data_IF_455074852264
#
_entry.id   IF_455074852264
#
_cell.length_a   1.000
_cell.length_b   1.000
_cell.length_c   1.000
_cell.angle_alpha   90.00
_cell.angle_beta   90.00
_cell.angle_gamma   90.00
#
_symmetry.space_group_name_H-M   'P 1'
#
loop_
_entity.id
_entity.type
_entity.pdbx_description
1 polymer ?
#
# COMPACT_ATOMS: atom_id res chain seq x y z
N UNK A 1 -51.32 80.39 22.91
CA UNK A 1 -51.00 80.07 20.94
C UNK A 1 -49.29 80.40 21.49
N UNK A 2 -48.57 79.48 20.78
CA UNK A 2 -48.21 78.22 20.57
C UNK A 2 -46.82 77.61 20.63
N UNK A 3 -46.43 76.31 20.98
CA UNK A 3 -44.76 75.89 21.95
C UNK A 3 -44.35 75.54 20.06
N UNK A 4 -43.22 75.64 19.80
CA UNK A 4 -42.41 75.33 18.97
C UNK A 4 -42.04 73.57 19.03
N UNK A 5 -41.85 72.90 17.84
CA UNK A 5 -41.60 71.61 17.63
C UNK A 5 -40.32 71.50 17.19
N UNK A 6 -39.43 71.17 17.51
CA UNK A 6 -37.67 70.62 17.40
C UNK A 6 -38.21 69.30 16.40
N UNK A 7 -37.92 69.01 15.51
CA UNK A 7 -38.04 67.79 14.39
C UNK A 7 -36.48 67.58 14.05
N UNK A 8 -35.52 66.79 14.82
CA UNK A 8 -34.13 66.05 13.83
C UNK A 8 -34.49 65.07 13.09
N UNK A 9 -33.85 65.42 11.72
CA UNK A 9 -33.92 64.90 10.75
C UNK A 9 -32.38 63.82 11.03
N UNK A 10 -32.49 62.36 11.07
CA UNK A 10 -31.55 61.14 10.93
C UNK A 10 -31.18 60.80 9.77
N UNK A 11 -30.07 60.86 9.00
CA UNK A 11 -29.32 60.38 7.82
C UNK A 11 -29.35 58.85 8.21
N UNK A 12 -29.85 57.88 7.21
CA UNK A 12 -29.79 56.38 6.94
C UNK A 12 -28.57 56.14 6.57
N UNK A 13 -27.69 55.33 7.01
CA UNK A 13 -26.67 54.69 5.94
C UNK A 13 -26.87 53.29 5.83
N UNK A 14 -27.00 53.11 4.42
CA UNK A 14 -27.24 51.52 4.10
C UNK A 14 -25.59 50.94 3.99
N UNK A 15 -25.80 49.90 4.81
CA UNK A 15 -24.73 48.88 4.88
C UNK A 15 -25.20 47.76 3.60
N UNK A 16 -24.80 47.46 2.95
CA UNK A 16 -24.80 45.59 1.92
C UNK A 16 -24.01 44.92 2.31
N UNK A 17 -24.35 44.16 3.15
CA UNK A 17 -24.29 42.78 3.60
C UNK A 17 -23.67 41.55 2.07
N UNK A 18 -22.76 41.57 1.86
CA UNK A 18 -22.39 40.33 1.21
C UNK A 18 -22.25 39.41 1.32
N UNK A 19 -23.23 38.58 1.58
CA UNK A 19 -23.12 36.78 2.00
C UNK A 19 -22.47 36.52 1.00
N UNK A 20 -21.15 35.82 1.46
CA UNK A 20 -20.19 34.85 0.90
C UNK A 20 -20.70 33.62 1.22
N UNK A 21 -21.55 32.80 -0.32
CA UNK A 21 -21.54 31.25 0.08
C UNK A 21 -20.31 30.26 0.29
N UNK A 22 -19.75 29.98 1.66
CA UNK A 22 -18.81 28.78 1.33
C UNK A 22 -19.69 27.42 0.69
N UNK A 23 -19.31 27.36 0.04
CA UNK A 23 -19.64 25.77 -0.93
C UNK A 23 -18.64 24.60 0.13
N UNK A 24 -19.28 23.93 1.17
CA UNK A 24 -17.98 22.95 1.53
C UNK A 24 -18.52 21.96 0.61
N UNK A 25 -17.43 21.73 0.38
CA UNK A 25 -17.31 20.10 -0.95
C UNK A 25 -16.97 19.10 0.53
N UNK A 26 -17.57 18.54 1.47
CA UNK A 26 -17.93 17.73 1.68
C UNK A 26 -17.83 16.66 0.78
N UNK A 27 -16.71 16.26 0.84
CA UNK A 27 -16.16 14.56 0.18
C UNK A 27 -17.03 13.50 1.38
N UNK A 28 -18.04 12.96 0.28
CA UNK A 28 -18.68 12.18 1.31
C UNK A 28 -18.06 11.10 1.30
N UNK A 29 -17.36 10.64 2.81
CA UNK A 29 -16.90 9.29 2.74
C UNK A 29 -17.52 8.00 2.68
N UNK A 30 -17.26 7.76 1.31
CA UNK A 30 -17.91 6.50 0.68
C UNK A 30 -17.63 5.52 1.87
N UNK A 31 -18.84 4.76 2.96
CA UNK A 31 -18.40 3.61 3.68
C UNK A 31 -18.00 2.43 3.21
N UNK A 32 -16.98 2.02 4.04
CA UNK A 32 -16.23 1.22 2.99
C UNK A 32 -17.23 -0.44 3.28
N UNK A 33 -16.82 -1.68 2.39
CA UNK A 33 -17.69 -2.63 1.71
C UNK A 33 -17.42 -3.30 2.63
N UNK A 34 -18.35 -4.44 3.14
CA UNK A 34 -18.12 -5.27 3.97
C UNK A 34 -18.19 -6.63 3.01
N UNK A 35 -16.43 -7.07 3.32
CA UNK A 35 -16.24 -8.04 2.37
C UNK A 35 -17.00 -9.39 2.72
N UNK A 36 -16.77 -10.45 2.05
CA UNK A 36 -17.55 -11.86 2.25
C UNK A 36 -16.87 -12.31 3.57
N UNK A 37 -16.05 -12.33 3.63
CA UNK A 37 -14.47 -13.29 4.83
C UNK A 37 -14.28 -12.48 6.13
N UNK A 38 -13.78 -13.43 6.63
CA UNK A 38 -13.54 -12.46 7.86
C UNK A 38 -12.36 -11.72 7.82
N UNK A 39 -11.75 -11.79 6.87
CA UNK A 39 -10.71 -10.80 6.69
C UNK A 39 -11.21 -9.48 6.24
N UNK A 40 -11.32 -8.45 6.27
CA UNK A 40 -11.82 -6.87 5.84
C UNK A 40 -11.01 -6.21 5.72
N UNK A 41 -9.24 -6.00 6.39
CA UNK A 41 -8.36 -5.49 5.85
C UNK A 41 -7.07 -6.10 5.41
N UNK A 42 -6.19 -5.13 4.67
CA UNK A 42 -5.06 -5.69 4.16
C UNK A 42 -4.01 -5.03 4.32
N UNK A 43 -2.95 -5.67 4.47
CA UNK A 43 -1.52 -4.41 4.80
C UNK A 43 -0.80 -5.74 4.06
N UNK A 44 -0.13 -4.82 3.02
CA UNK A 44 1.32 -5.05 2.32
C UNK A 44 2.23 -4.01 2.17
N UNK A 45 3.49 -5.04 3.21
CA UNK A 45 5.02 -4.32 3.16
C UNK A 45 5.70 -5.34 2.20
N UNK A 46 6.37 -4.30 1.43
CA UNK A 46 7.46 -5.13 0.06
C UNK A 46 8.72 -4.04 0.66
N UNK A 47 9.63 -5.08 1.18
CA UNK A 47 11.34 -4.57 1.41
C UNK A 47 11.89 -5.19 0.13
N UNK A 48 12.98 -4.98 -0.19
CA UNK A 48 13.64 -5.09 -1.64
C UNK A 48 14.93 -5.93 -1.62
N UNK A 49 15.05 -6.59 -2.24
CA UNK A 49 16.56 -7.77 -3.22
C UNK A 49 16.90 -8.19 -1.69
N UNK A 50 16.51 -9.36 -1.13
CA UNK A 50 16.79 -10.08 -0.46
C UNK A 50 16.20 -11.48 -0.83
N UNK A 51 17.64 -12.77 -0.84
CA UNK A 51 17.38 -14.30 -0.35
C UNK A 51 16.37 -14.31 0.86
N UNK A 52 15.77 -15.43 1.20
CA UNK A 52 15.21 -15.82 2.76
C UNK A 52 16.19 -15.95 3.66
N UNK A 53 17.63 -16.65 2.93
CA UNK A 53 18.70 -16.91 4.18
C UNK A 53 19.17 -16.29 4.18
N UNK A 54 19.27 -14.78 3.90
CA UNK A 54 20.01 -13.44 4.05
C UNK A 54 19.24 -12.85 5.31
N UNK A 55 17.72 -13.04 5.51
CA UNK A 55 16.78 -12.46 6.38
C UNK A 55 16.28 -13.71 7.57
N UNK A 56 16.20 -14.75 7.85
CA UNK A 56 15.68 -15.73 8.60
C UNK A 56 17.37 -16.24 9.35
N UNK A 57 17.29 -16.15 10.58
CA UNK A 57 18.63 -16.36 11.43
C UNK A 57 19.15 -15.23 11.36
N UNK A 58 19.48 -13.92 10.71
CA UNK A 58 19.95 -13.11 10.59
C UNK A 58 20.80 -12.30 11.86
N UNK A 59 21.71 -11.87 12.58
CA UNK A 59 21.60 -11.12 13.86
C UNK A 59 21.23 -9.99 13.47
N UNK A 60 20.97 -9.73 11.87
CA UNK A 60 20.88 -7.77 11.93
C UNK A 60 19.51 -7.80 11.41
N UNK A 61 18.40 -8.74 11.56
CA UNK A 61 17.41 -8.82 11.30
C UNK A 61 16.51 -9.39 12.96
N UNK A 62 16.88 -9.15 14.14
CA UNK A 62 16.55 -9.76 15.37
C UNK A 62 14.72 -9.29 15.49
N UNK A 63 14.24 -7.93 15.21
CA UNK A 63 13.06 -7.95 14.76
C UNK A 63 11.45 -9.07 14.20
N UNK A 64 12.52 -9.25 12.97
CA UNK A 64 11.51 -10.36 11.86
C UNK A 64 12.09 -11.91 12.76
N UNK A 65 13.14 -12.05 12.81
CA UNK A 65 13.83 -13.47 13.79
C UNK A 65 13.11 -13.51 15.06
N UNK A 66 13.21 -12.48 16.09
CA UNK A 66 12.95 -12.99 17.16
C UNK A 66 11.44 -12.12 18.09
N UNK A 67 10.57 -11.46 17.13
CA UNK A 67 9.50 -10.93 17.30
C UNK A 67 8.39 -11.14 16.22
N UNK A 68 8.50 -10.80 15.02
CA UNK A 68 7.53 -11.43 14.00
C UNK A 68 7.45 -13.29 13.49
N UNK A 69 8.50 -13.72 13.50
CA UNK A 69 8.56 -15.10 13.08
C UNK A 69 8.11 -16.32 14.27
N UNK A 70 8.25 -15.93 15.60
CA UNK A 70 7.26 -16.70 16.70
C UNK A 70 5.79 -16.87 16.40
N UNK A 71 5.26 -15.35 16.13
CA UNK A 71 3.80 -14.89 15.93
C UNK A 71 3.01 -15.51 14.83
N UNK A 72 3.88 -15.62 13.29
CA UNK A 72 3.61 -15.12 12.39
C UNK A 72 3.63 -16.84 11.65
N UNK A 73 2.64 -16.74 10.37
CA UNK A 73 2.86 -17.99 9.38
C UNK A 73 3.65 -17.44 8.42
N UNK A 74 4.72 -18.17 8.05
CA UNK A 74 5.51 -17.93 6.71
C UNK A 74 5.89 -19.01 5.50
N UNK A 75 6.24 -18.69 4.72
CA UNK A 75 6.40 -19.51 3.40
C UNK A 75 7.98 -19.40 3.53
N UNK A 76 8.54 -20.62 3.31
CA UNK A 76 10.70 -20.84 2.96
C UNK A 76 10.10 -21.16 1.52
N UNK A 77 9.87 -21.28 0.52
CA UNK A 77 9.22 -21.65 -0.92
C UNK A 77 8.78 -20.58 -1.50
N UNK A 78 8.73 -19.19 -1.19
CA UNK A 78 8.00 -18.01 -2.06
C UNK A 78 9.38 -17.38 -2.55
N UNK A 79 9.14 -16.90 -3.82
CA UNK A 79 10.07 -16.96 -4.73
C UNK A 79 9.30 -15.44 -5.61
N UNK A 80 10.09 -14.77 -6.42
CA UNK A 80 10.08 -13.58 -6.90
C UNK A 80 9.21 -14.88 -8.51
N UNK A 81 8.35 -13.82 -9.47
CA UNK A 81 8.55 -14.76 -10.69
C UNK A 81 9.62 -15.21 -11.62
N UNK A 82 9.74 -15.92 -12.30
CA UNK A 82 11.04 -17.01 -12.51
C UNK A 82 11.48 -16.08 -13.82
N UNK A 83 12.57 -15.57 -13.62
CA UNK A 83 13.57 -14.70 -14.73
C UNK A 83 12.85 -12.94 -14.27
N UNK A 84 12.19 -12.44 -13.62
CA UNK A 84 11.68 -11.38 -13.44
C UNK A 84 12.22 -10.43 -12.73
N UNK A 85 13.33 -9.62 -12.54
CA UNK A 85 14.24 -8.92 -12.75
C UNK A 85 14.33 -7.66 -13.61
N UNK A 86 14.25 -6.61 -13.24
CA UNK A 86 14.86 -5.81 -11.64
C UNK A 86 13.28 -5.17 -10.87
N UNK A 87 13.43 -4.88 -10.04
CA UNK A 87 12.42 -4.16 -8.69
C UNK A 87 11.10 -4.29 -9.65
N UNK A 88 10.76 -3.37 -10.55
CA UNK A 88 9.65 -2.64 -11.02
C UNK A 88 8.52 -3.76 -11.84
N UNK A 89 9.34 -4.62 -12.59
CA UNK A 89 8.67 -6.19 -13.03
C UNK A 89 7.88 -6.63 -11.71
N UNK A 90 8.84 -6.43 -10.82
CA UNK A 90 8.00 -7.32 -9.88
C UNK A 90 7.10 -6.72 -8.69
N UNK A 91 7.08 -5.51 -8.67
CA UNK A 91 5.74 -4.81 -8.30
C UNK A 91 4.41 -4.45 -9.34
N UNK A 92 4.88 -4.68 -10.24
CA UNK A 92 3.77 -4.77 -11.62
C UNK A 92 3.39 -6.21 -11.38
N UNK A 93 4.09 -7.23 -11.32
CA UNK A 93 3.30 -8.75 -11.06
C UNK A 93 2.59 -8.67 -9.49
N UNK A 94 3.01 -7.52 -8.76
CA UNK A 94 2.05 -7.57 -7.40
C UNK A 94 0.30 -7.08 -7.33
N UNK A 95 0.47 -6.31 -8.60
CA UNK A 95 -0.38 -5.21 -8.80
C UNK A 95 -1.59 -5.97 -9.96
N UNK A 96 -0.75 -6.55 -10.77
CA UNK A 96 -1.58 -6.98 -12.11
C UNK A 96 -1.66 -8.50 -12.70
N UNK A 97 -0.22 -9.08 -11.73
CA UNK A 97 -0.06 -10.35 -12.49
C UNK A 97 0.58 -10.43 -13.67
N UNK A 98 1.36 -9.60 -13.73
CA UNK A 98 1.93 -9.74 -14.63
C UNK A 98 3.22 -8.06 -14.89
N UNK A 99 4.04 -8.43 -15.61
CA UNK A 99 5.00 -6.78 -15.88
C UNK A 99 4.98 -6.52 -17.46
N UNK A 100 3.84 -6.79 -17.89
CA UNK A 100 3.52 -6.53 -19.38
C UNK A 100 4.46 -6.22 -20.10
N UNK A 101 5.67 -6.84 -20.07
CA UNK A 101 7.39 -6.83 -20.91
C UNK A 101 7.65 -5.56 -20.59
N UNK A 102 7.83 -5.29 -19.73
CA UNK A 102 8.96 -4.09 -18.81
C UNK A 102 9.38 -5.23 -18.12
N UNK A 103 10.60 -4.81 -18.32
CA UNK A 103 12.04 -5.51 -17.95
C UNK A 103 13.34 -4.76 -16.99
N UNK A 104 12.84 -3.28 -17.16
CA UNK A 104 13.67 -2.43 -16.32
C UNK A 104 13.28 -1.92 -15.07
N UNK A 105 13.76 -0.44 -14.87
CA UNK A 105 13.25 -0.08 -13.56
C UNK A 105 13.40 1.62 -13.90
N UNK A 106 12.66 1.63 -15.44
CA UNK A 106 12.72 2.91 -15.67
C UNK A 106 11.08 3.97 -15.25
N UNK A 107 11.48 4.98 -15.35
CA UNK A 107 10.16 5.37 -15.05
C UNK A 107 8.48 5.45 -15.69
N UNK A 108 7.36 5.63 -15.11
CA UNK A 108 6.20 6.05 -15.81
C UNK A 108 6.19 7.23 -17.25
N UNK A 109 7.39 7.80 -17.46
CA UNK A 109 7.38 7.99 -18.59
C UNK A 109 7.34 7.12 -19.59
N UNK A 110 8.07 6.28 -19.56
CA UNK A 110 9.57 5.49 -20.32
C UNK A 110 7.94 4.16 -19.92
N UNK A 111 7.55 4.23 -19.91
CA UNK A 111 6.53 2.77 -19.38
C UNK A 111 4.77 3.31 -18.88
N UNK A 112 4.05 3.95 -19.65
CA UNK A 112 2.57 4.21 -19.61
C UNK A 112 1.68 3.52 -19.74
N UNK A 113 1.24 2.76 -19.11
CA UNK A 113 0.27 1.54 -19.22
C UNK A 113 -1.35 2.03 -19.32
N UNK A 114 -1.76 1.96 -20.09
CA UNK A 114 -3.24 1.85 -20.44
C UNK A 114 -3.90 0.94 -20.49
N UNK A 115 -3.57 -0.20 -19.41
CA UNK A 115 -4.32 -1.27 -19.28
C UNK A 115 -5.00 -1.01 -17.70
N UNK A 116 -6.41 -1.15 -18.19
CA UNK A 116 -7.23 -1.07 -16.73
C UNK A 116 -7.65 -1.77 -15.83
N UNK A 117 -7.51 -3.19 -16.34
CA UNK A 117 -7.99 -4.58 -15.49
C UNK A 117 -6.81 -4.70 -14.74
N UNK A 118 -6.43 -4.15 -13.12
CA UNK A 118 -5.51 -4.33 -12.61
C UNK A 118 -6.02 -4.28 -10.46
N UNK A 119 -5.17 -4.60 -9.93
CA UNK A 119 -6.22 -4.98 -8.66
C UNK A 119 -6.94 -3.73 -8.62
N UNK A 120 -6.05 -2.62 -7.57
CA UNK A 120 -6.81 -1.34 -7.34
C UNK A 120 -8.06 -0.64 -8.27
N UNK A 121 -7.75 -0.73 -9.50
CA UNK A 121 -9.06 -0.34 -10.30
C UNK A 121 -10.06 -1.61 -10.32
N UNK A 122 -10.01 -2.72 -9.83
CA UNK A 122 -10.99 -4.28 -9.51
C UNK A 122 -11.66 -3.66 -7.94
N UNK A 123 -10.71 -2.83 -6.98
CA UNK A 123 -11.12 -2.80 -5.52
C UNK A 123 -12.03 -1.79 -5.95
N UNK A 124 -11.92 -0.62 -6.53
CA UNK A 124 -12.45 0.35 -6.67
C UNK A 124 -13.73 0.31 -7.02
N UNK A 125 -13.85 -0.59 -8.29
CA UNK A 125 -14.96 -0.62 -8.86
C UNK A 125 -16.02 -1.24 -7.77
N UNK A 126 -15.68 -1.91 -6.78
CA UNK A 126 -16.82 -2.94 -5.91
C UNK A 126 -17.00 -1.64 -4.55
N UNK A 127 -15.92 -0.84 -4.94
CA UNK A 127 -16.28 0.53 -3.72
C UNK A 127 -15.26 0.03 -2.25
N UNK A 128 -14.39 -0.60 -2.31
CA UNK A 128 -13.10 -1.13 -1.49
C UNK A 128 -12.05 -0.49 -1.61
N UNK A 129 -11.99 0.59 -0.27
CA UNK A 129 -11.01 1.58 -0.05
C UNK A 129 -9.89 1.15 -0.40
N UNK A 130 -8.50 1.79 -1.16
CA UNK A 130 -7.37 1.90 -1.51
C UNK A 130 -6.28 2.77 -0.72
N UNK A 131 -5.30 2.50 -0.32
CA UNK A 131 -4.06 3.92 0.18
C UNK A 131 -2.80 2.92 -0.55
N UNK A 132 -1.64 3.81 -1.04
CA UNK A 132 -0.33 2.94 -0.93
C UNK A 132 0.61 4.04 -0.13
N UNK A 133 1.20 3.61 1.25
CA UNK A 133 2.19 4.76 1.87
C UNK A 133 3.12 4.30 1.34
N UNK A 134 3.47 5.66 0.86
CA UNK A 134 5.05 5.50 0.24
C UNK A 134 5.80 6.48 1.06
N UNK A 135 7.12 6.14 1.17
CA UNK A 135 7.79 6.64 2.99
C UNK A 135 8.79 7.76 1.42
N UNK A 136 8.63 8.99 2.11
CA UNK A 136 9.82 10.09 1.86
C UNK A 136 8.76 10.89 0.43
N UNK A 137 7.66 10.96 0.02
CA UNK A 137 6.65 11.75 -0.78
C UNK A 137 6.50 12.99 -0.25
N UNK A 138 5.41 13.82 -0.80
CA UNK A 138 4.70 14.97 0.42
C UNK A 138 3.12 14.96 -0.02
N UNK A 139 2.77 14.22 -0.45
CA UNK A 139 1.16 13.55 -0.85
C UNK A 139 1.17 14.87 -1.37
N UNK A 140 1.61 15.88 -2.12
CA UNK A 140 0.65 17.36 -2.62
C UNK A 140 1.11 16.88 -4.26
N UNK A 141 1.29 15.82 -4.81
CA UNK A 141 1.04 15.82 -6.09
C UNK A 141 1.57 14.47 -6.40
N UNK A 142 1.09 13.63 -7.35
CA UNK A 142 1.34 12.51 -7.88
C UNK A 142 2.73 12.34 -8.18
N UNK A 143 3.65 11.12 -7.55
CA UNK A 143 4.95 10.95 -7.30
C UNK A 143 5.50 9.88 -8.76
N UNK A 144 5.62 10.50 -10.10
CA UNK A 144 5.52 10.24 -11.67
C UNK A 144 7.11 10.02 -11.44
N UNK A 145 7.76 10.38 -10.48
CA UNK A 145 9.66 10.41 -10.80
C UNK A 145 10.28 10.23 -9.42
N UNK A 146 11.15 9.83 -9.18
CA UNK A 146 12.19 9.51 -7.82
C UNK A 146 12.44 11.18 -7.21
N UNK A 147 12.07 10.56 -6.14
CA UNK A 147 12.72 12.29 -4.98
C UNK A 147 13.10 12.05 -3.76
N UNK A 148 14.29 12.72 -3.61
CA UNK A 148 15.22 12.35 -2.56
C UNK A 148 15.26 11.04 -2.39
N UNK A 149 14.64 9.94 -1.18
CA UNK A 149 15.02 8.49 -1.21
C UNK A 149 13.76 7.73 -1.69
N UNK A 150 12.80 8.46 -2.36
CA UNK A 150 11.60 7.78 -2.90
C UNK A 150 11.78 7.64 -4.15
N UNK A 151 11.65 6.19 -4.47
CA UNK A 151 11.48 5.28 -5.81
C UNK A 151 10.77 4.96 -6.20
N UNK A 152 10.51 5.51 -7.78
CA UNK A 152 8.96 5.54 -8.50
C UNK A 152 9.03 4.08 -8.82
N UNK A 153 9.69 3.65 -8.76
CA UNK A 153 10.08 1.83 -9.27
C UNK A 153 9.28 1.08 -8.32
N UNK A 154 9.02 1.11 -7.23
CA UNK A 154 8.25 0.43 -6.26
C UNK A 154 7.61 0.71 -5.94
N UNK A 155 6.36 1.81 -7.03
CA UNK A 155 4.83 2.38 -6.77
C UNK A 155 4.52 1.87 -8.18
N UNK A 156 4.11 0.61 -7.99
CA UNK A 156 3.20 0.19 -9.25
C UNK A 156 2.29 0.82 -10.36
N UNK A 157 1.42 1.37 -8.46
CA UNK A 157 0.13 2.34 -9.51
C UNK A 157 0.40 3.31 -10.09
N UNK A 158 1.68 4.10 -10.03
CA UNK A 158 1.78 5.41 -11.17
C UNK A 158 2.00 5.23 -12.64
N UNK A 159 2.37 3.45 -12.60
CA UNK A 159 2.80 3.19 -13.91
C UNK A 159 1.04 3.10 -14.92
N UNK A 160 0.24 3.40 -14.38
CA UNK A 160 -1.21 2.97 -14.77
C UNK A 160 -1.90 4.45 -14.97
N UNK A 161 -2.65 4.36 -16.37
CA UNK A 161 -2.78 5.97 -16.78
C UNK A 161 -4.42 5.89 -16.20
N UNK A 162 -4.77 5.20 -15.78
CA UNK A 162 -6.22 5.49 -15.11
C UNK A 162 -6.53 5.76 -13.89
N UNK A 163 -4.82 5.51 -13.05
CA UNK A 163 -4.71 6.25 -11.38
C UNK A 163 -4.20 7.62 -11.88
N UNK A 164 -3.36 7.54 -12.29
CA UNK A 164 -2.54 8.90 -12.87
C UNK A 164 -2.97 9.82 -13.62
N UNK A 165 -4.30 10.24 -14.24
CA UNK A 165 -4.62 10.61 -15.20
C UNK A 165 -3.40 10.76 -16.44
N UNK A 166 -3.31 10.01 -17.09
CA UNK A 166 -2.30 10.15 -18.17
C UNK A 166 -1.16 10.92 -18.01
N UNK A 167 -0.46 10.18 -16.43
CA UNK A 167 0.82 10.76 -16.00
C UNK A 167 0.17 12.30 -15.75
N UNK A 168 -0.64 12.59 -15.48
CA UNK A 168 -0.74 14.42 -14.65
C UNK A 168 -0.27 14.27 -13.49
N UNK A 169 0.70 15.19 -13.21
CA UNK A 169 1.43 15.30 -11.98
C UNK A 169 0.03 16.28 -10.65
N UNK A 170 -1.34 16.35 -10.89
CA UNK A 170 -1.50 17.15 -10.57
C UNK A 170 -3.27 16.38 -10.21
N UNK A 171 -2.98 15.07 -10.76
CA UNK A 171 -4.21 14.07 -10.48
C UNK A 171 -4.48 13.60 -9.17
N UNK A 172 -6.16 14.40 -9.39
CA UNK A 172 -6.76 14.37 -7.87
C UNK A 172 -7.15 13.02 -7.47
N UNK A 173 -6.89 11.95 -8.37
CA UNK A 173 -7.29 10.37 -8.03
C UNK A 173 -5.61 9.54 -7.52
N UNK A 174 -4.45 9.84 -7.98
CA UNK A 174 -3.75 9.56 -7.93
C UNK A 174 -3.49 10.32 -6.39
N UNK A 175 -3.32 11.59 -6.36
CA UNK A 175 -2.82 12.32 -4.60
C UNK A 175 -3.80 11.33 -3.66
N UNK A 176 -5.20 11.66 -3.69
CA UNK A 176 -5.90 10.91 -2.73
C UNK A 176 -5.34 9.65 -2.48
N UNK A 177 -4.98 8.68 -3.06
CA UNK A 177 -4.68 7.20 -3.07
C UNK A 177 -3.20 6.91 -2.68
N UNK A 178 -2.27 7.44 -3.42
CA UNK A 178 -0.69 7.19 -3.09
C UNK A 178 -0.20 8.86 -2.02
N UNK A 179 0.14 7.93 -0.54
CA UNK A 179 -0.05 8.85 0.49
C UNK A 179 1.26 9.03 0.97
N UNK A 180 2.02 9.83 1.71
CA UNK A 180 3.23 9.82 2.78
C UNK A 180 2.96 8.82 3.46
N UNK A 181 3.97 7.95 3.83
CA UNK A 181 3.93 7.13 5.03
C UNK A 181 4.13 7.79 6.27
N UNK A 182 4.00 9.17 6.52
CA UNK A 182 3.66 9.83 7.90
C UNK A 182 2.10 9.63 8.14
N UNK A 183 1.29 9.17 7.13
CA UNK A 183 0.28 9.87 7.68
C UNK A 183 -0.48 8.26 8.22
N UNK A 184 0.21 7.45 8.26
CA UNK A 184 -0.11 5.98 8.46
C UNK A 184 -1.00 5.65 9.61
N UNK A 185 -0.03 6.32 10.83
CA UNK A 185 0.23 6.46 12.32
C UNK A 185 -1.39 6.86 12.79
N UNK A 186 -1.77 8.51 11.92
CA UNK A 186 -2.82 9.00 12.05
C UNK A 186 -4.08 8.00 11.40
N UNK A 187 -4.05 7.73 10.04
CA UNK A 187 -5.10 6.40 9.67
C UNK A 187 -5.42 5.72 10.61
N UNK A 188 -4.43 4.64 10.96
CA UNK A 188 -4.60 3.65 12.50
C UNK A 188 -5.75 3.92 13.08
N UNK A 189 -4.98 5.04 13.89
CA UNK A 189 -5.47 5.69 15.42
C UNK A 189 -6.83 6.28 14.99
N UNK A 190 -7.04 6.93 13.88
CA UNK A 190 -8.43 7.72 13.60
C UNK A 190 -9.73 6.54 12.71
N UNK A 191 -9.18 5.33 12.02
CA UNK A 191 -9.82 4.68 11.50
C UNK A 191 -10.02 4.55 10.40
N UNK A 192 -9.16 5.71 9.53
CA UNK A 192 -9.40 5.93 8.45
C UNK A 192 -8.43 6.04 7.61
N UNK A 193 -7.52 4.34 7.43
CA UNK A 193 -6.54 3.52 6.77
C UNK A 193 -7.72 2.79 5.92
N UNK A 194 -7.26 2.42 4.88
CA UNK A 194 -8.65 1.59 3.75
C UNK A 194 -8.66 0.28 4.39
N UNK A 195 -9.12 -0.21 3.41
CA UNK A 195 -9.58 -1.79 3.32
C UNK A 195 -8.35 -2.84 2.95
N UNK A 196 -7.39 -1.73 1.59
CA UNK A 196 -6.16 -1.89 1.23
C UNK A 196 -5.11 -1.46 1.15
N UNK A 197 -4.49 -1.59 1.81
CA UNK A 197 -3.12 -0.73 1.98
C UNK A 197 -1.45 -1.18 1.52
N UNK A 198 -0.98 -1.00 0.83
CA UNK A 198 0.11 -1.09 0.15
C UNK A 198 0.88 -0.37 0.56
N UNK A 199 1.95 -0.62 1.25
CA UNK A 199 3.13 0.07 2.44
C UNK A 199 4.39 -0.17 1.76
N UNK A 200 5.39 0.87 1.45
CA UNK A 200 6.88 1.10 0.93
C UNK A 200 7.52 1.90 1.54
N UNK A 201 9.02 1.41 2.04
CA UNK A 201 9.95 2.03 2.57
C UNK A 201 10.23 2.65 1.64
N UNK A 202 11.22 3.68 1.68
CA UNK A 202 11.98 4.24 1.00
C UNK A 202 13.68 3.66 0.69
N UNK A 203 14.53 4.03 0.03
CA UNK A 203 15.90 3.57 -0.42
C UNK A 203 16.57 3.34 0.66
N UNK A 204 16.61 4.25 1.88
CA UNK A 204 17.19 3.70 3.29
C UNK A 204 16.88 2.79 4.43
N UNK A 205 15.42 2.47 4.04
CA UNK A 205 14.70 1.57 4.71
C UNK A 205 14.09 0.47 4.10
N UNK A 206 14.68 -0.01 2.96
CA UNK A 206 14.07 -1.15 2.17
C UNK A 206 14.36 -2.08 2.32
N UNK A 207 15.76 -2.35 2.94
CA UNK A 207 16.81 -3.52 3.36
C UNK A 207 17.62 -3.61 2.36
N UNK A 208 17.59 -2.76 0.76
CA UNK A 208 17.92 -3.13 -0.56
C UNK A 208 19.75 -2.21 -0.22
N UNK A 209 19.45 -0.57 -0.27
CA UNK A 209 20.73 0.35 -0.04
C UNK A 209 20.99 0.28 1.07
N UNK A 210 22.32 0.82 1.46
CA UNK A 210 22.66 1.05 2.61
C UNK A 210 22.83 2.98 2.72
N UNK A 211 22.21 3.12 3.86
CA UNK A 211 22.38 4.73 4.14
C UNK A 211 23.15 4.79 5.40
N UNK A 212 23.87 6.10 4.82
CA UNK A 212 24.68 6.19 6.41
C UNK A 212 26.38 5.27 6.27
N UNK A 213 26.45 4.00 5.54
CA UNK A 213 27.12 3.17 5.93
C UNK A 213 26.39 2.05 6.66
N UNK A 214 25.09 1.91 6.88
CA UNK A 214 24.67 0.87 7.99
C UNK A 214 24.32 -0.10 6.52
N UNK A 215 24.33 -1.11 7.55
CA UNK A 215 23.68 -2.42 7.47
C UNK A 215 22.07 -2.26 7.01
N UNK A 216 22.09 -2.99 5.44
CA UNK A 216 20.18 -2.09 4.99
C UNK A 216 19.72 -3.35 5.63
N UNK A 217 19.56 -4.08 5.89
CA UNK A 217 18.90 -5.23 6.01
C UNK A 217 18.44 -5.19 7.76
N UNK A 218 19.54 -4.11 8.25
CA UNK A 218 19.36 -4.26 10.01
C UNK A 218 18.38 -2.26 10.16
N UNK A 219 19.22 -1.56 8.97
CA UNK A 219 17.80 -0.64 8.67
C UNK A 219 16.04 -0.94 8.96
N UNK A 220 15.76 -1.72 8.04
CA UNK A 220 14.92 -2.05 7.68
C UNK A 220 14.21 -2.76 8.47
N UNK A 221 15.10 -3.61 9.54
CA UNK A 221 14.59 -4.41 10.46
C UNK A 221 14.48 -3.72 11.14
N UNK A 222 14.58 -2.55 11.84
CA UNK A 222 14.52 -1.05 12.58
C UNK A 222 12.98 -0.54 12.17
N UNK A 223 13.05 -0.14 10.94
CA UNK A 223 11.76 0.53 10.01
C UNK A 223 10.81 -0.75 10.82
N UNK A 224 10.54 -1.27 10.34
CA UNK A 224 9.87 -2.89 10.61
C UNK A 224 9.18 -2.72 12.02
N UNK A 225 9.95 -2.76 13.06
CA UNK A 225 10.07 -2.34 14.24
C UNK A 225 9.35 -1.41 14.73
N UNK A 226 9.49 -0.19 14.12
CA UNK A 226 8.27 0.75 14.19
C UNK A 226 7.13 0.80 14.11
N UNK A 227 6.60 0.38 12.67
CA UNK A 227 5.88 0.85 11.55
C UNK A 227 4.91 -0.89 12.06
N UNK A 228 5.20 -2.33 12.28
CA UNK A 228 4.52 -3.37 12.30
C UNK A 228 3.40 -3.27 13.61
N UNK A 229 4.21 -2.87 14.44
CA UNK A 229 3.70 -2.67 15.88
C UNK A 229 2.11 -1.76 15.71
N UNK A 230 2.54 -0.57 14.87
CA UNK A 230 0.82 0.61 14.66
C UNK A 230 0.32 -0.33 14.07
N UNK A 231 0.01 -1.60 12.82
CA UNK A 231 -0.63 -2.02 12.10
C UNK A 231 -1.20 -3.07 13.43
N UNK A 232 -0.58 -3.52 14.01
CA UNK A 232 -1.07 -4.99 15.13
C UNK A 232 -1.63 -4.05 16.15
N UNK A 233 -1.55 -3.43 16.44
CA UNK A 233 -2.27 -2.52 17.44
C UNK A 233 -3.71 -1.64 16.99
N UNK A 234 -4.03 -1.42 15.73
CA UNK A 234 -5.29 -0.85 14.99
C UNK A 234 -6.10 -1.66 15.09
N UNK A 235 -7.14 -0.96 15.05
CA UNK A 235 -8.75 -1.89 15.41
C UNK A 235 -8.62 -2.88 13.72
N UNK A 236 -8.34 -1.55 12.75
CA UNK A 236 -8.15 -2.47 11.51
C UNK A 236 -7.53 -3.93 11.32
N UNK A 237 -6.74 -3.98 11.99
CA UNK A 237 -5.83 -5.58 12.26
C UNK A 237 -6.64 -6.51 13.17
N UNK A 238 -8.01 -5.74 13.54
CA UNK A 238 -8.46 -7.07 14.25
C UNK A 238 -9.27 -7.96 13.94
N UNK A 239 -9.56 -7.37 12.26
CA UNK A 239 -10.44 -8.27 11.40
C UNK A 239 -9.50 -7.79 9.91
N UNK A 240 -8.08 -8.17 10.13
CA UNK A 240 -7.24 -7.70 9.10
C UNK A 240 -6.20 -8.59 8.97
N UNK A 241 -5.62 -8.93 7.97
CA UNK A 241 -4.07 -9.45 7.67
C UNK A 241 -3.11 -8.72 7.07
N UNK A 242 -1.56 -8.88 8.10
CA UNK A 242 -0.48 -7.94 7.40
C UNK A 242 0.25 -9.05 6.68
N UNK A 243 0.61 -8.92 5.51
CA UNK A 243 1.93 -9.42 5.23
C UNK A 243 3.02 -8.97 4.55
N UNK A 244 4.17 -9.36 4.73
CA UNK A 244 5.21 -8.67 4.73
C UNK A 244 6.11 -9.81 3.54
N UNK A 245 6.74 -8.99 2.59
CA UNK A 245 7.74 -10.06 1.52
C UNK A 245 8.48 -9.01 0.97
N UNK A 246 9.35 -9.55 0.17
CA UNK A 246 10.50 -8.73 -0.34
C UNK A 246 9.76 -8.64 -1.81
N UNK A 247 10.22 -8.09 -2.84
CA UNK A 247 10.16 -7.72 -4.55
C UNK A 247 11.00 -8.95 -5.31
N UNK A 248 11.96 -8.66 -4.94
CA UNK A 248 12.98 -9.75 -5.42
C UNK A 248 13.98 -10.08 -4.92
N UNK A 249 14.92 -11.37 -5.31
CA UNK A 249 16.17 -11.89 -4.61
C UNK A 249 17.24 -11.30 -4.84
N UNK A 250 18.41 -10.93 -3.93
CA UNK A 250 19.21 -10.15 -4.55
C UNK A 250 20.09 -11.38 -5.31
N UNK A 251 19.89 -12.65 -5.40
CA UNK A 251 20.26 -13.80 -6.33
C UNK A 251 19.00 -14.82 -6.90
N UNK A 252 19.85 -15.08 -7.90
CA UNK A 252 18.91 -15.56 -8.71
C UNK A 252 16.85 -15.62 -8.19
N UNK A 253 16.16 -16.38 -8.04
CA UNK A 253 14.58 -16.34 -8.24
C UNK A 253 14.42 -16.65 -7.08
N UNK A 254 14.57 -16.36 -5.67
CA UNK A 254 14.89 -16.86 -4.75
C UNK A 254 15.37 -17.85 -3.91
N UNK A 255 14.74 -18.37 -2.83
CA UNK A 255 13.47 -18.14 -2.33
C UNK A 255 13.49 -16.62 -1.55
N UNK A 256 12.51 -15.90 -1.51
CA UNK A 256 12.20 -14.29 -0.77
C UNK A 256 11.22 -14.96 0.20
N UNK A 257 11.47 -13.86 1.03
CA UNK A 257 10.31 -13.83 2.41
C UNK A 257 9.25 -13.76 2.07
N UNK A 258 7.99 -14.32 3.09
CA UNK A 258 6.57 -14.35 2.85
C UNK A 258 6.00 -14.31 4.35
N UNK A 259 5.44 -13.62 5.25
CA UNK A 259 5.21 -13.54 6.21
C UNK A 259 3.86 -12.65 6.61
N UNK A 260 2.74 -13.80 7.33
CA UNK A 260 1.50 -13.38 7.06
C UNK A 260 1.31 -13.54 8.79
N UNK A 261 0.93 -12.55 9.16
CA UNK A 261 0.39 -11.88 10.71
C UNK A 261 -1.11 -11.92 10.45
N UNK A 262 -1.74 -12.19 11.54
CA UNK A 262 -3.53 -12.04 11.13
C UNK A 262 -3.76 -13.31 12.13
N UNK A 263 -5.01 -12.68 13.03
CA UNK A 263 -5.70 -13.13 13.99
C UNK A 263 -6.53 -14.47 13.11
N UNK A 264 -6.56 -14.78 12.16
CA UNK A 264 -6.67 -15.72 11.40
C UNK A 264 -5.73 -16.49 10.81
N UNK A 265 -4.41 -16.30 11.09
CA UNK A 265 -3.21 -16.66 10.39
C UNK A 265 -3.11 -18.22 11.43
N UNK A 266 -1.88 -18.94 11.05
CA UNK A 266 -1.29 -19.89 11.38
C UNK A 266 -0.49 -18.90 12.83
N UNK A 267 -0.20 -19.68 13.76
CA UNK A 267 0.94 -19.15 14.25
C UNK A 267 2.14 -19.67 14.94
N UNK A 268 3.40 -19.45 14.79
CA UNK A 268 4.26 -20.18 14.71
C UNK A 268 4.69 -21.36 13.70
N UNK A 269 3.67 -20.91 12.89
CA UNK A 269 4.06 -22.15 11.41
C UNK A 269 4.56 -21.81 10.15
N UNK A 270 5.00 -22.48 9.37
CA UNK A 270 5.99 -22.42 8.33
C UNK A 270 5.51 -23.61 7.35
N UNK A 271 5.51 -23.35 6.18
CA UNK A 271 5.47 -24.32 4.87
C UNK A 271 6.36 -24.68 3.74
N UNK A 272 6.44 -25.47 2.79
CA UNK A 272 7.37 -25.46 1.96
C UNK A 272 6.76 -25.64 0.54
N UNK A 273 5.53 -25.10 0.82
CA UNK A 273 4.96 -25.04 -0.42
C UNK A 273 5.26 -23.75 -1.68
N UNK A 274 5.08 -23.67 -2.68
CA UNK A 274 5.86 -23.07 -3.75
C UNK A 274 4.86 -21.91 -3.98
N UNK A 275 5.27 -20.78 -3.85
CA UNK A 275 4.27 -19.26 -3.97
C UNK A 275 5.55 -18.34 -5.20
N UNK A 276 4.72 -17.20 -5.42
CA UNK A 276 4.99 -16.12 -5.95
C UNK A 276 4.15 -15.27 -5.90
N UNK A 277 4.41 -13.92 -6.66
CA UNK A 277 3.41 -12.58 -6.27
C UNK A 277 2.34 -13.42 -7.14
N UNK A 278 2.52 -14.19 -8.15
CA UNK A 278 0.80 -14.39 -8.67
C UNK A 278 0.09 -14.91 -7.38
N UNK A 279 0.55 -15.66 -6.32
CA UNK A 279 0.19 -16.32 -5.51
C UNK A 279 -0.28 -15.47 -4.35
N UNK A 280 -0.01 -14.26 -3.67
CA UNK A 280 -0.37 -13.07 -3.56
C UNK A 280 -1.45 -12.37 -3.96
N UNK A 281 -1.33 -11.93 -5.28
CA UNK A 281 -2.39 -11.53 -5.80
C UNK A 281 -3.35 -12.25 -5.65
N UNK A 282 -3.43 -13.34 -6.30
CA UNK A 282 -4.87 -14.15 -6.15
C UNK A 282 -5.39 -14.64 -4.68
N UNK A 283 -4.39 -14.59 -3.41
CA UNK A 283 -4.77 -14.20 -2.15
C UNK A 283 -5.66 -13.38 -2.09
N UNK A 284 -4.94 -12.07 -2.65
CA UNK A 284 -5.85 -10.71 -2.10
C UNK A 284 -7.25 -10.40 -2.81
N UNK A 285 -6.99 -11.48 -4.31
CA UNK A 285 -8.36 -11.21 -5.00
C UNK A 285 -9.09 -12.16 -4.64
N UNK A 286 -9.23 -13.25 -3.54
CA UNK A 286 -10.10 -14.27 -2.95
C UNK A 286 -10.41 -13.56 -1.71
N UNK A 287 -9.64 -12.78 -0.88
CA UNK A 287 -10.01 -11.59 0.50
C UNK A 287 -11.24 -11.01 -0.18
N UNK A 288 -10.41 -10.18 -0.71
CA UNK A 288 -11.52 -8.79 -1.58
C UNK A 288 -12.98 -9.19 -2.13
N UNK A 289 -13.14 -10.23 -2.80
CA UNK A 289 -14.24 -11.47 -3.25
C UNK A 289 -14.16 -11.07 -4.80
N UNK A 290 -12.69 -10.42 -5.99
CA UNK A 290 -12.83 -10.47 -6.49
C UNK A 290 -12.47 -11.34 -7.93
N UNK A 291 -13.75 -11.70 -8.41
CA UNK A 291 -13.74 -12.58 -9.38
C UNK A 291 -14.63 -11.91 -11.09
N UNK A 292 -14.36 -13.14 -11.82
CA UNK A 292 -12.86 -13.59 -11.89
C UNK A 292 -11.82 -13.41 -12.16
N UNK A 293 -10.51 -13.82 -11.35
CA UNK A 293 -9.38 -13.66 -11.27
C UNK A 293 -8.84 -12.45 -12.00
N UNK A 294 -7.89 -11.67 -12.33
CA UNK A 294 -6.97 -11.54 -13.36
C UNK A 294 -6.11 -12.63 -14.27
N UNK A 295 -6.29 -12.13 -15.16
CA UNK A 295 -5.54 -12.83 -16.42
C UNK A 295 -4.05 -13.35 -16.35
N UNK A 296 -3.15 -12.35 -15.64
CA UNK A 296 -2.26 -12.91 -15.13
C UNK A 296 -1.68 -14.15 -14.07
N UNK A 297 -3.17 -14.51 -13.46
CA UNK A 297 -3.27 -15.17 -12.58
C UNK A 297 -3.56 -16.44 -13.53
N UNK A 298 -2.34 -17.21 -14.56
CA UNK A 298 -2.06 -18.19 -14.74
C UNK A 298 -2.42 -19.65 -14.20
N UNK A 299 -3.33 -20.34 -13.40
CA UNK A 299 -3.93 -21.23 -13.11
C UNK A 299 -2.95 -22.08 -12.73
N UNK A 300 -1.51 -21.88 -12.36
CA UNK A 300 -0.81 -22.80 -11.49
C UNK A 300 -0.17 -22.49 -10.17
N UNK A 301 -0.20 -21.18 -9.80
CA UNK A 301 0.48 -20.95 -8.58
C UNK A 301 -1.16 -21.09 -7.33
N UNK A 302 -0.44 -21.61 -6.14
CA UNK A 302 -1.40 -21.95 -4.94
C UNK A 302 -1.18 -20.54 -4.46
N UNK A 303 -2.69 -20.38 -4.02
CA UNK A 303 -3.04 -19.30 -3.17
C UNK A 303 -2.39 -19.54 -1.96
N UNK A 304 -1.98 -18.59 -1.09
CA UNK A 304 -1.54 -18.41 0.30
C UNK A 304 -2.41 -18.89 1.41
N UNK A 305 -3.53 -19.91 1.08
CA UNK A 305 -4.46 -20.60 2.13
C UNK A 305 -3.90 -21.39 3.32
N UNK A 306 -3.05 -21.95 2.86
CA UNK A 306 -1.86 -23.16 4.02
C UNK A 306 -1.55 -22.18 5.09
N UNK A 307 -1.87 -20.56 4.42
CA UNK A 307 -0.66 -20.37 5.63
C UNK A 307 -1.56 -19.76 6.77
N UNK A 308 -3.18 -19.81 6.63
CA UNK A 308 -4.60 -19.41 7.30
C UNK A 308 -5.16 -20.49 8.43
N UNK A 309 -5.33 -20.25 9.30
CA UNK A 309 -6.36 -21.47 10.03
C UNK A 309 -8.03 -21.07 9.98
N UNK A 310 -7.92 -19.89 9.37
CA UNK A 310 -9.36 -19.77 8.83
C UNK A 310 -8.93 -18.66 7.12
N UNK A 311 -9.28 -19.47 6.20
CA UNK A 311 -9.12 -18.24 4.90
C UNK A 311 -10.60 -18.60 4.14
N UNK A 312 -10.69 -16.68 3.81
CA UNK A 312 -12.36 -16.76 3.17
C UNK A 312 -12.62 -17.77 2.20
#
# INVERSE_FOLDING_TARGET
>A
MSRRIILLLSVGVLLFSLTGTKTNTSFAQTASVKLPGKIQNVFLIVMENHNWSSIKGSSNAPYINGSLLPIAAHAERYKNPPGVHPSLPNYLWLEAGGNFGIVDDNPPSDHPLTWTDHLVTRLKSRGITWKAYMEGITGTACPLTDNGNYAVRHNPFVYFNDVTNDLDGSSAYCIAHIRPLAEIATDLATGTAAQYNFIVPNLCHDMHNSCNGANSTKLGDAWLSVHVPLVLASTAYQNGALFITWDEAGQGDGPIGMIVLSPFAKHGYRNWIRYNHGATLRTLEIIFGLVPPLRGDISHDAELSDLFATFP
#
